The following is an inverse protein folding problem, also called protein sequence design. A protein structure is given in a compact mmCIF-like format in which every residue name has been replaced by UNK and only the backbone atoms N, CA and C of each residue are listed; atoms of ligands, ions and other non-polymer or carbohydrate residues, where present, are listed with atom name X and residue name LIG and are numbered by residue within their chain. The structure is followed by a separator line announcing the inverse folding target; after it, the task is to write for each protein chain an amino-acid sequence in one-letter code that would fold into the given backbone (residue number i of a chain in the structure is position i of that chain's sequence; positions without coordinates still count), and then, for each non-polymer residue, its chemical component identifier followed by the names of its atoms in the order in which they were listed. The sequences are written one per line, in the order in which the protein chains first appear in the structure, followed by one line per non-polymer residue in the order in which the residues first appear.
data_IF_683866399620
#
_entry.id   IF_683866399620
#
_cell.length_a   1.000
_cell.length_b   1.000
_cell.length_c   1.000
_cell.angle_alpha   90.00
_cell.angle_beta   90.00
_cell.angle_gamma   90.00
#
_symmetry.space_group_name_H-M   'P 1'
#
loop_
_entity.id
_entity.type
_entity.pdbx_description
1 polymer ?
#
# COMPACT_ATOMS: atom_id res chain seq x y z
N UNK A 1 -6.19 7.49 -15.17
CA UNK A 1 -5.34 7.08 -13.84
C UNK A 1 -6.35 6.89 -12.64
N UNK A 2 -5.94 6.22 -11.38
CA UNK A 2 -6.54 5.89 -10.01
C UNK A 2 -7.24 7.68 -9.84
N UNK A 3 -6.23 8.51 -10.10
CA UNK A 3 -6.44 9.22 -9.46
C UNK A 3 -7.62 10.16 -9.66
N UNK A 4 -7.87 10.05 -11.46
CA UNK A 4 -9.42 10.70 -12.03
C UNK A 4 -10.57 10.27 -11.59
N UNK A 5 -10.62 9.04 -10.72
CA UNK A 5 -11.60 8.19 -9.74
C UNK A 5 -11.70 8.56 -8.76
N UNK A 6 -10.93 9.55 -8.10
CA UNK A 6 -10.87 9.69 -6.97
C UNK A 6 -10.98 9.19 -6.02
N UNK A 7 -10.10 7.82 -6.26
CA UNK A 7 -10.19 6.55 -4.97
C UNK A 7 -9.09 7.22 -3.52
N UNK A 8 -9.82 7.41 -2.48
CA UNK A 8 -9.06 7.50 -1.21
C UNK A 8 -7.46 6.92 -0.95
N UNK A 9 -7.86 5.68 -0.95
CA UNK A 9 -6.54 4.60 -1.14
C UNK A 9 -6.35 3.38 -1.75
N UNK A 10 -5.28 3.59 -2.47
CA UNK A 10 -4.56 2.74 -3.70
C UNK A 10 -3.18 1.87 -3.32
N UNK A 11 -3.50 0.37 -3.56
CA UNK A 11 -2.78 -0.01 -2.68
C UNK A 11 -2.12 -0.88 -4.12
N UNK A 12 -0.62 -0.82 -4.42
CA UNK A 12 -0.30 -1.61 -5.68
C UNK A 12 0.63 -2.64 -5.00
N UNK A 13 0.77 -4.18 -5.71
CA UNK A 13 1.50 -5.25 -4.98
C UNK A 13 2.04 -5.78 -5.86
N UNK A 14 3.63 -5.89 -5.94
CA UNK A 14 4.52 -6.55 -6.97
C UNK A 14 4.87 -7.60 -6.11
N UNK A 15 5.03 -8.61 -7.72
CA UNK A 15 5.11 -9.68 -7.26
C UNK A 15 6.73 -10.19 -7.64
N UNK A 16 7.63 -11.26 -7.33
CA UNK A 16 8.56 -11.43 -7.76
C UNK A 16 9.77 -10.21 -7.69
N UNK A 17 10.46 -9.47 -6.72
CA UNK A 17 10.05 -9.70 -5.11
C UNK A 17 8.58 -8.99 -5.18
N UNK A 18 8.27 -10.14 -4.06
CA UNK A 18 7.51 -9.26 -3.26
C UNK A 18 7.63 -7.69 -2.36
N UNK A 19 7.02 -6.50 -3.22
CA UNK A 19 6.64 -5.42 -2.65
C UNK A 19 5.28 -4.73 -2.58
N UNK A 20 5.33 -4.38 -1.74
CA UNK A 20 3.64 -3.72 -1.24
C UNK A 20 4.07 -1.95 -0.98
N UNK A 21 2.88 -1.18 -1.69
CA UNK A 21 3.20 0.06 -1.62
C UNK A 21 1.37 0.57 -1.68
N UNK A 22 1.32 1.73 -0.55
CA UNK A 22 0.08 2.08 -1.23
C UNK A 22 0.13 3.60 -0.51
N UNK A 23 -1.02 4.63 -1.45
CA UNK A 23 -0.85 5.53 -1.56
C UNK A 23 -2.12 6.11 -0.90
N UNK A 24 -2.11 7.43 -0.73
CA UNK A 24 -3.61 8.03 -0.36
C UNK A 24 -3.58 9.28 -1.32
N UNK A 25 -4.78 9.59 -1.46
CA UNK A 25 -4.92 10.63 -2.43
C UNK A 25 -5.24 11.95 -1.55
N UNK A 26 -4.26 12.69 -1.49
CA UNK A 26 -4.15 13.96 -0.80
C UNK A 26 -3.77 15.25 -2.01
N UNK A 27 -4.49 16.10 -1.93
CA UNK A 27 -5.00 17.31 -3.05
C UNK A 27 -4.88 17.00 -4.56
N UNK A 28 -5.48 16.07 -4.70
CA UNK A 28 -5.70 15.44 -6.03
C UNK A 28 -4.40 14.98 -6.52
N UNK A 29 -3.33 14.80 -5.31
CA UNK A 29 -2.14 13.57 -5.59
C UNK A 29 -1.91 12.50 -4.90
N UNK A 30 -1.57 11.09 -5.30
CA UNK A 30 -1.21 10.41 -4.60
C UNK A 30 -0.10 10.57 -3.77
N UNK A 31 0.23 10.29 -2.83
CA UNK A 31 1.19 10.22 -1.42
C UNK A 31 1.65 9.20 -1.06
N UNK A 32 3.09 8.75 -0.74
CA UNK A 32 3.01 7.21 -0.51
C UNK A 32 2.73 6.68 1.27
N UNK A 33 2.22 5.95 1.89
CA UNK A 33 1.71 5.80 2.76
C UNK A 33 2.24 4.50 3.76
N UNK A 34 2.63 3.74 2.24
CA UNK A 34 3.42 2.48 2.61
C UNK A 34 4.09 2.15 1.70
N UNK A 35 5.46 1.32 1.61
CA UNK A 35 6.61 1.28 0.99
C UNK A 35 7.56 0.31 2.02
N UNK A 36 6.93 -1.32 1.38
CA UNK A 36 7.18 -2.52 2.58
C UNK A 36 7.65 -3.68 1.40
N UNK A 37 8.68 -4.26 1.59
CA UNK A 37 9.41 -5.61 1.05
C UNK A 37 9.86 -6.58 1.96
N UNK A 38 9.37 -6.48 3.20
CA UNK A 38 9.87 -7.08 4.28
C UNK A 38 8.53 -7.12 5.44
N UNK A 39 8.09 -6.28 5.51
CA UNK A 39 6.84 -6.12 6.75
C UNK A 39 6.11 -5.41 5.94
N UNK A 40 5.00 -5.23 6.03
CA UNK A 40 3.85 -4.10 6.16
C UNK A 40 3.35 -3.76 7.35
N UNK A 41 3.69 -3.01 7.65
CA UNK A 41 3.08 -2.15 8.69
C UNK A 41 2.01 -0.76 8.33
N UNK A 42 0.80 -0.99 8.93
CA UNK A 42 -0.53 -0.18 8.22
C UNK A 42 -0.56 0.42 10.07
N UNK A 43 -0.61 1.96 10.07
CA UNK A 43 -0.76 2.08 11.43
C UNK A 43 -2.24 2.45 11.97
N UNK A 44 -2.74 2.77 10.56
CA UNK A 44 -4.61 3.51 10.65
C UNK A 44 -5.03 3.07 9.10
N UNK A 45 -6.50 2.52 9.52
CA UNK A 45 -7.43 3.07 10.30
C UNK A 45 -7.12 1.97 11.55
N UNK A 46 -6.11 0.76 11.18
CA UNK A 46 -6.00 -0.10 12.44
C UNK A 46 -4.56 -0.47 12.17
N UNK A 47 -4.05 -0.89 13.67
CA UNK A 47 -2.50 -1.41 13.47
C UNK A 47 -2.39 -2.63 13.55
N UNK A 48 -2.21 -2.76 11.99
CA UNK A 48 -1.72 -4.15 11.14
C UNK A 48 0.06 -4.18 10.98
N UNK A 49 0.56 -5.29 11.27
CA UNK A 49 1.58 -6.02 11.16
C UNK A 49 1.37 -7.49 10.67
N UNK A 50 1.75 -7.07 9.13
CA UNK A 50 1.89 -8.28 8.07
C UNK A 50 3.17 -8.47 7.58
N UNK A 51 4.13 -9.53 7.93
CA UNK A 51 5.10 -10.31 6.70
C UNK A 51 4.70 -10.47 5.49
N UNK A 52 5.69 -9.72 4.68
CA UNK A 52 5.50 -10.02 3.17
C UNK A 52 5.01 -11.17 2.86
N UNK A 53 5.88 -12.52 3.03
CA UNK A 53 5.93 -13.98 3.40
C UNK A 53 4.44 -14.34 3.61
N UNK A 54 3.78 -13.84 4.09
CA UNK A 54 2.53 -14.20 4.62
C UNK A 54 0.95 -13.45 3.76
N UNK A 55 1.61 -12.94 2.72
CA UNK A 55 1.01 -12.35 1.72
C UNK A 55 0.69 -13.07 0.54
N UNK A 56 1.75 -14.07 0.29
CA UNK A 56 1.80 -14.79 -0.89
C UNK A 56 1.79 -16.26 -0.65
N UNK A 57 1.01 -16.91 -1.80
CA UNK A 57 0.62 -18.28 -1.25
C UNK A 57 2.04 -19.37 -1.06
#
# INVERSE_FOLDING_TARGET
MPADAGLPHHPRIEQDPLHVYAYDLVDGRYEPVVDAAEELIVDKPFDIRLRARDLAP
#
